data_IF_652593635235
#
_entry.id   IF_652593635235
#
_cell.length_a   1.000
_cell.length_b   1.000
_cell.length_c   1.000
_cell.angle_alpha   90.00
_cell.angle_beta   90.00
_cell.angle_gamma   90.00
#
_symmetry.space_group_name_H-M   'P 1'
#
loop_
_entity.id
_entity.type
_entity.pdbx_description
1 polymer ?
#
# COMPACT_ATOMS: atom_id res chain seq x y z
N UNK A 1 21.54 4.91 -51.35
CA UNK A 1 21.09 5.88 -50.32
C UNK A 1 19.63 5.71 -50.02
N UNK A 2 19.08 4.91 -49.28
CA UNK A 2 17.29 4.71 -49.47
C UNK A 2 17.33 5.56 -47.93
N UNK A 3 16.56 6.62 -47.67
CA UNK A 3 15.74 7.25 -46.58
C UNK A 3 14.70 6.20 -45.83
N UNK A 4 14.93 6.07 -44.63
CA UNK A 4 13.60 5.40 -43.96
C UNK A 4 13.29 6.59 -43.57
N UNK A 5 12.04 6.25 -43.37
CA UNK A 5 10.74 7.03 -43.29
C UNK A 5 10.66 6.86 -41.46
N UNK A 6 10.77 8.39 -40.92
CA UNK A 6 10.04 8.57 -39.55
C UNK A 6 8.92 7.86 -39.10
N UNK A 7 8.97 6.65 -38.38
CA UNK A 7 7.39 6.30 -37.56
C UNK A 7 7.04 7.60 -36.80
N UNK A 8 5.97 7.94 -36.77
CA UNK A 8 5.24 9.24 -36.80
C UNK A 8 4.19 8.07 -35.24
N UNK A 9 4.40 8.63 -34.30
CA UNK A 9 3.73 7.59 -32.97
C UNK A 9 2.18 8.36 -33.23
N UNK A 10 1.55 7.62 -33.83
CA UNK A 10 -0.12 7.92 -33.34
C UNK A 10 -0.36 8.35 -31.91
N UNK A 11 -1.12 9.99 -31.88
CA UNK A 11 -1.88 10.14 -30.98
C UNK A 11 -2.71 8.91 -30.16
N UNK A 12 -2.79 8.29 -29.46
CA UNK A 12 -3.37 7.47 -28.27
C UNK A 12 -4.71 8.47 -27.88
N UNK A 13 -5.74 7.81 -28.57
CA UNK A 13 -7.22 8.00 -27.95
C UNK A 13 -7.14 8.18 -26.46
N UNK A 14 -7.27 9.35 -25.87
CA UNK A 14 -8.36 9.00 -24.36
C UNK A 14 -9.27 7.79 -24.41
N UNK A 15 -8.35 6.88 -23.47
CA UNK A 15 -10.10 5.88 -23.11
C UNK A 15 -10.94 6.45 -23.01
N UNK A 16 -12.25 6.10 -23.30
CA UNK A 16 -13.37 7.05 -22.72
C UNK A 16 -13.17 6.67 -21.04
N UNK A 17 -13.48 7.56 -20.15
CA UNK A 17 -13.67 7.39 -18.43
C UNK A 17 -14.97 7.26 -18.34
N UNK A 18 -14.69 6.11 -17.87
CA UNK A 18 -16.46 5.56 -17.05
C UNK A 18 -16.55 6.16 -15.78
N UNK A 19 -17.37 7.30 -15.37
CA UNK A 19 -17.56 7.99 -14.71
C UNK A 19 -18.00 7.43 -13.62
N UNK A 20 -18.68 5.91 -13.66
CA UNK A 20 -19.48 4.91 -12.69
C UNK A 20 -17.70 3.68 -12.17
N UNK A 21 -16.51 3.92 -12.64
CA UNK A 21 -15.82 3.11 -12.14
C UNK A 21 -15.43 2.94 -10.24
N UNK A 22 -15.69 2.27 -10.02
CA UNK A 22 -15.91 1.88 -8.74
C UNK A 22 -14.47 0.83 -7.96
N UNK A 23 -13.84 1.55 -6.71
CA UNK A 23 -13.26 0.63 -6.57
C UNK A 23 -12.84 0.00 -4.80
N UNK A 24 -12.72 -0.97 -4.13
CA UNK A 24 -12.68 -1.50 -3.02
C UNK A 24 -11.96 -0.34 -1.91
N UNK A 25 -12.08 0.77 -1.51
CA UNK A 25 -11.38 1.48 -0.06
C UNK A 25 -11.64 0.63 1.39
N UNK A 26 -10.37 0.28 1.76
CA UNK A 26 -10.18 0.18 2.73
C UNK A 26 -10.33 0.83 3.94
N UNK A 27 -9.46 2.08 3.46
CA UNK A 27 -9.66 3.02 4.89
C UNK A 27 -8.83 4.39 4.22
N UNK A 28 -10.05 5.59 4.94
CA UNK A 28 -9.04 6.56 4.26
C UNK A 28 -8.71 7.33 5.81
N UNK A 29 -7.34 7.17 6.24
CA UNK A 29 -6.78 8.27 7.16
C UNK A 29 -6.44 9.40 6.70
N UNK A 30 -7.04 10.15 7.68
CA UNK A 30 -6.50 11.53 7.45
C UNK A 30 -5.50 11.93 8.64
N UNK A 31 -4.88 13.27 8.70
CA UNK A 31 -3.79 13.27 9.34
C UNK A 31 -2.39 12.46 9.58
N UNK A 32 -2.29 11.60 8.48
CA UNK A 32 -1.34 10.81 8.36
C UNK A 32 0.24 11.85 7.95
N UNK A 33 1.42 11.37 9.12
CA UNK A 33 2.34 11.89 8.87
C UNK A 33 3.37 11.36 8.29
N UNK A 34 3.00 9.89 7.80
CA UNK A 34 4.54 9.09 7.75
C UNK A 34 4.28 8.37 6.54
N UNK A 35 3.38 8.89 5.67
CA UNK A 35 2.78 8.61 4.07
C UNK A 35 3.39 9.26 3.20
N UNK A 36 4.84 10.24 3.43
CA UNK A 36 5.20 11.17 2.46
C UNK A 36 5.07 12.55 3.30
N UNK A 37 5.75 13.34 2.52
CA UNK A 37 5.80 14.42 3.69
C UNK A 37 4.80 15.49 3.49
N UNK A 38 4.79 15.90 4.77
CA UNK A 38 3.52 17.11 5.36
C UNK A 38 2.64 16.44 5.86
N UNK A 39 1.06 16.63 6.12
CA UNK A 39 0.20 15.75 6.50
C UNK A 39 -0.25 15.49 5.63
N UNK A 40 -1.28 14.52 5.61
CA UNK A 40 -1.56 13.72 4.37
C UNK A 40 -2.86 13.20 4.83
N UNK A 41 -3.80 12.94 3.87
CA UNK A 41 -5.14 12.02 3.81
C UNK A 41 -4.24 10.58 2.82
N UNK A 42 -4.22 9.66 3.65
CA UNK A 42 -3.62 8.69 3.06
C UNK A 42 -4.95 7.55 2.63
N UNK A 43 -5.14 7.18 1.63
CA UNK A 43 -6.60 6.55 0.73
C UNK A 43 -5.67 5.15 0.53
N UNK A 44 -6.39 3.95 1.25
CA UNK A 44 -6.07 2.69 1.37
C UNK A 44 -7.02 1.86 0.21
N UNK A 45 -6.45 1.54 -1.22
CA UNK A 45 -7.44 0.91 -2.19
C UNK A 45 -7.27 -0.69 -1.49
N UNK A 46 -8.05 -1.56 -1.82
CA UNK A 46 -7.95 -3.08 -1.83
C UNK A 46 -8.00 -3.94 -2.80
N UNK A 47 -6.93 -4.65 -2.67
CA UNK A 47 -6.29 -5.74 -3.82
C UNK A 47 -4.71 -5.16 -3.54
N UNK A 48 -3.96 -6.85 -3.95
CA UNK A 48 -2.46 -6.69 -4.14
C UNK A 48 -2.53 -8.21 -4.66
N UNK A 49 -1.76 -8.59 -5.40
CA UNK A 49 -0.85 -9.04 -5.92
C UNK A 49 0.17 -9.67 -5.09
N UNK A 50 1.23 -9.17 -4.17
CA UNK A 50 1.67 -9.91 -3.42
C UNK A 50 1.07 -10.33 -2.09
N UNK A 51 1.77 -11.20 -1.72
CA UNK A 51 1.19 -11.61 -0.06
C UNK A 51 2.46 -12.20 0.64
N UNK A 52 3.10 -10.82 0.77
CA UNK A 52 4.12 -10.29 2.32
C UNK A 52 3.32 -10.57 2.92
N UNK A 53 3.97 -11.80 3.98
CA UNK A 53 4.13 -12.10 5.08
C UNK A 53 4.30 -11.80 6.30
N UNK A 54 4.39 -10.31 6.63
CA UNK A 54 4.82 -9.34 7.02
C UNK A 54 4.01 -8.60 6.76
N UNK A 55 2.83 -8.28 5.99
CA UNK A 55 2.26 -7.62 5.50
C UNK A 55 1.11 -6.38 6.78
N UNK A 56 1.42 -5.63 7.19
CA UNK A 56 0.75 -4.43 8.28
C UNK A 56 -0.61 -4.20 7.92
N UNK A 57 -1.13 -4.55 6.20
CA UNK A 57 -2.37 -4.48 5.66
C UNK A 57 -3.03 -5.72 5.58
N UNK A 58 -3.15 -7.08 5.67
CA UNK A 58 -3.15 -7.84 5.42
C UNK A 58 -4.54 -7.84 4.98
N UNK A 59 -5.82 -7.46 5.25
CA UNK A 59 -6.86 -6.81 5.27
C UNK A 59 -7.37 -6.57 3.83
N UNK A 60 -6.47 -5.99 3.49
CA UNK A 60 -6.33 -5.29 1.64
C UNK A 60 -5.88 -6.22 0.57
N UNK A 61 -5.07 -6.87 1.13
CA UNK A 61 -4.83 -8.02 -0.29
C UNK A 61 -5.73 -8.89 -0.94
N UNK A 62 -6.38 -9.16 -0.56
CA UNK A 62 -7.74 -9.94 -1.56
C UNK A 62 -8.00 -8.94 -2.07
N UNK A 63 -8.99 -9.20 -3.34
CA UNK A 63 -9.77 -8.05 -4.27
C UNK A 63 -10.77 -8.59 -4.26
N UNK A 64 -11.71 -9.17 -3.13
CA UNK A 64 -13.00 -9.44 -3.09
C UNK A 64 -12.89 -8.68 -1.66
N UNK A 65 -14.68 -8.53 -1.66
CA UNK A 65 -14.87 -7.85 -0.10
C UNK A 65 -14.84 -9.10 0.73
N UNK A 66 -14.07 -9.09 2.28
CA UNK A 66 -14.16 -9.45 3.48
C UNK A 66 -15.38 -9.33 4.82
N UNK A 67 -15.62 -9.60 5.54
CA UNK A 67 -16.10 -9.59 6.35
C UNK A 67 -15.03 -9.78 8.16
N UNK A 68 -14.90 -8.67 8.29
CA UNK A 68 -14.05 -8.29 9.62
C UNK A 68 -14.40 -8.48 11.11
N UNK A 69 -14.04 -9.23 11.58
CA UNK A 69 -14.62 -9.58 13.20
C UNK A 69 -13.40 -8.66 13.96
N UNK A 70 -14.10 -7.61 15.08
CA UNK A 70 -13.65 -6.90 16.40
C UNK A 70 -13.83 -7.45 17.15
N UNK A 71 -13.07 -8.30 17.70
CA UNK A 71 -13.71 -9.20 19.50
C UNK A 71 -13.72 -7.81 20.60
N UNK A 72 -12.79 -7.18 19.96
CA UNK A 72 -12.86 -5.73 21.29
C UNK A 72 -14.42 -5.21 21.22
N UNK A 73 -14.67 -5.13 20.84
CA UNK A 73 -15.97 -4.23 20.32
C UNK A 73 -17.57 -5.10 20.43
N UNK A 74 -17.09 -6.60 20.07
CA UNK A 74 -18.22 -7.51 20.74
C UNK A 74 -18.28 -7.36 22.18
N UNK A 75 -20.27 -7.03 22.21
CA UNK A 75 -20.98 -7.04 23.83
C UNK A 75 -21.14 -8.52 24.00
N UNK A 76 -20.96 -9.23 22.88
CA UNK A 76 -22.17 -10.42 23.09
C UNK A 76 -23.67 -10.86 23.12
N UNK A 77 -24.19 -9.28 22.75
CA UNK A 77 -25.93 -9.34 22.71
C UNK A 77 -26.23 -10.53 21.50
N UNK A 78 -25.51 -11.52 21.16
CA UNK A 78 -26.43 -12.73 19.90
C UNK A 78 -26.72 -12.17 18.72
N UNK A 79 -27.49 -11.02 18.66
CA UNK A 79 -28.20 -10.45 17.45
C UNK A 79 -27.76 -11.06 16.20
N UNK A 80 -26.54 -11.25 15.60
CA UNK A 80 -26.54 -11.67 14.67
C UNK A 80 -26.15 -12.92 14.33
N UNK A 81 -26.28 -13.80 15.33
CA UNK A 81 -26.38 -15.40 15.55
C UNK A 81 -27.78 -15.67 14.88
N UNK A 82 -28.99 -15.35 15.00
CA UNK A 82 -30.17 -15.37 15.00
C UNK A 82 -30.74 -14.73 13.64
N UNK A 83 -29.45 -13.99 12.85
CA UNK A 83 -29.79 -13.09 11.82
C UNK A 83 -28.77 -14.00 10.61
N UNK A 84 -27.86 -15.02 11.29
CA UNK A 84 -27.57 -15.19 9.87
C UNK A 84 -27.58 -16.74 8.93
N UNK A 85 -28.40 -16.07 7.62
CA UNK A 85 -29.19 -17.15 7.01
C UNK A 85 -27.61 -18.79 6.53
N UNK A 86 -26.66 -18.59 6.64
CA UNK A 86 -25.74 -20.17 6.87
C UNK A 86 -25.57 -20.39 7.91
N UNK A 87 -25.88 -19.73 9.20
CA UNK A 87 -25.56 -20.20 10.71
C UNK A 87 -24.30 -20.42 10.58
N UNK A 88 -23.91 -19.60 10.22
CA UNK A 88 -22.20 -19.39 10.17
C UNK A 88 -21.17 -18.46 11.58
N UNK A 89 -22.74 -18.11 12.43
CA UNK A 89 -21.72 -17.18 13.40
C UNK A 89 -22.18 -17.92 14.63
N UNK A 90 -21.73 -18.35 15.46
CA UNK A 90 -21.60 -18.38 16.75
C UNK A 90 -20.80 -18.09 17.91
N UNK A 91 -21.40 -18.39 19.23
CA UNK A 91 -21.25 -17.78 20.62
C UNK A 91 -18.86 -18.88 20.51
N UNK A 92 -18.40 -17.94 20.91
CA UNK A 92 -17.25 -18.28 21.17
C UNK A 92 -16.49 -19.13 22.87
N UNK A 93 -16.14 -19.15 23.10
CA UNK A 93 -15.73 -19.78 24.76
C UNK A 93 -15.54 -18.18 25.59
N UNK A 94 -15.30 -17.05 24.73
CA UNK A 94 -14.74 -15.86 25.29
C UNK A 94 -16.78 -15.29 25.56
N UNK A 95 -17.16 -15.70 25.21
CA UNK A 95 -18.87 -15.48 25.09
C UNK A 95 -19.31 -14.18 24.04
N UNK A 96 -17.87 -14.24 23.19
CA UNK A 96 -18.55 -13.31 21.99
C UNK A 96 -19.04 -13.46 20.78
N UNK A 97 -19.19 -13.21 19.94
CA UNK A 97 -19.35 -13.90 18.07
C UNK A 97 -18.08 -14.72 17.59
N UNK A 98 -18.21 -15.75 16.76
CA UNK A 98 -17.22 -16.42 16.39
C UNK A 98 -17.50 -16.33 14.94
N UNK A 99 -16.90 -16.37 13.53
CA UNK A 99 -17.52 -17.10 12.13
C UNK A 99 -16.51 -18.40 12.51
N UNK A 100 -17.35 -18.87 11.36
CA UNK A 100 -17.13 -20.39 10.50
C UNK A 100 -16.85 -19.79 9.53
N UNK A 101 -15.59 -19.93 8.62
CA UNK A 101 -15.13 -19.33 7.59
C UNK A 101 -15.48 -20.33 6.44
N UNK A 102 -15.78 -21.36 6.39
CA UNK A 102 -16.29 -22.66 5.46
C UNK A 102 -17.47 -22.36 5.36
N UNK A 103 -18.49 -21.94 6.63
CA UNK A 103 -20.06 -21.69 5.93
C UNK A 103 -20.61 -20.25 5.45
N UNK A 104 -19.70 -19.72 5.95
CA UNK A 104 -20.19 -17.92 5.84
C UNK A 104 -19.44 -17.58 3.98
N UNK A 105 -20.70 -17.53 3.42
CA UNK A 105 -21.24 -16.93 2.26
C UNK A 105 -20.40 -15.69 1.72
N UNK A 106 -20.36 -14.54 2.52
CA UNK A 106 -20.35 -13.07 2.68
C UNK A 106 -21.53 -13.00 2.30
N UNK A 107 -22.75 -13.21 2.87
CA UNK A 107 -23.71 -12.13 2.14
C UNK A 107 -23.69 -10.45 3.11
N UNK A 108 -22.87 -10.85 3.92
CA UNK A 108 -22.76 -9.47 5.02
C UNK A 108 -23.85 -9.14 5.62
N UNK A 109 -24.82 -9.75 6.01
CA UNK A 109 -26.27 -8.96 6.43
C UNK A 109 -25.66 -8.94 8.24
N UNK A 110 -25.38 -9.93 8.67
CA UNK A 110 -24.71 -9.75 9.97
C UNK A 110 -23.88 -8.42 10.25
N UNK A 111 -23.27 -7.60 9.45
CA UNK A 111 -22.81 -5.84 9.32
C UNK A 111 -23.83 -5.44 9.38
N UNK A 112 -25.20 -5.32 8.96
CA UNK A 112 -26.21 -4.27 8.93
C UNK A 112 -26.85 -4.36 10.42
N UNK A 113 -26.45 -6.18 11.34
CA UNK A 113 -27.55 -5.53 12.22
C UNK A 113 -26.31 -5.55 13.71
N UNK A 114 -24.86 -5.48 13.35
CA UNK A 114 -23.86 -4.99 14.72
C UNK A 114 -23.84 -3.45 15.14
N UNK A 115 -24.62 -3.38 15.97
CA UNK A 115 -24.85 -1.81 16.67
C UNK A 115 -23.20 -1.70 17.08
N UNK A 116 -22.47 -2.80 17.72
CA UNK A 116 -21.38 -2.36 18.23
C UNK A 116 -20.12 -2.40 17.42
N UNK A 117 -20.49 -2.56 16.02
CA UNK A 117 -19.29 -2.27 14.76
C UNK A 117 -18.59 -3.80 15.27
N UNK A 118 -18.59 -4.70 15.68
CA UNK A 118 -18.33 -5.12 16.05
C UNK A 118 -17.86 -6.48 14.63
N UNK A 119 -19.00 -6.70 13.81
CA UNK A 119 -18.23 -6.84 12.51
C UNK A 119 -18.79 -6.15 11.29
N UNK A 120 -17.95 -5.62 10.60
CA UNK A 120 -18.00 -4.79 9.38
C UNK A 120 -17.60 -5.72 8.53
N UNK A 121 -17.71 -5.08 7.21
CA UNK A 121 -17.09 -4.90 5.81
C UNK A 121 -15.59 -4.65 5.87
N UNK A 122 -14.34 -5.28 5.13
CA UNK A 122 -13.53 -4.56 5.21
C UNK A 122 -13.38 -3.00 4.39
N UNK A 123 -13.94 -3.15 3.41
CA UNK A 123 -13.75 -2.06 2.76
C UNK A 123 -14.89 -1.77 1.88
N UNK A 124 -15.28 -0.43 1.21
CA UNK A 124 -16.29 0.16 0.71
C UNK A 124 -16.22 0.64 -0.61
N UNK A 125 -17.26 -0.11 -1.25
CA UNK A 125 -17.21 0.61 -2.68
C UNK A 125 -17.07 2.23 -2.89
N UNK A 126 -16.28 2.84 -3.46
CA UNK A 126 -16.14 4.31 -3.65
C UNK A 126 -15.71 4.88 -5.05
N UNK A 127 -16.60 6.01 -5.77
CA UNK A 127 -15.93 6.50 -6.75
C UNK A 127 -14.52 7.30 -6.97
N UNK A 128 -13.93 7.97 -7.58
CA UNK A 128 -13.16 8.85 -7.48
C UNK A 128 -13.70 10.19 -6.46
N UNK A 129 -14.65 10.20 -7.12
CA UNK A 129 -15.14 11.70 -6.75
C UNK A 129 -15.69 11.96 -5.13
N UNK A 130 -15.92 10.39 -4.44
CA UNK A 130 -16.31 10.52 -3.61
C UNK A 130 -15.17 10.51 -2.62
N UNK A 131 -14.42 9.81 -3.14
CA UNK A 131 -12.64 9.69 -2.21
C UNK A 131 -12.23 11.25 -2.14
N UNK A 132 -11.66 12.30 -3.62
CA UNK A 132 -11.75 13.42 -3.26
C UNK A 132 -12.22 14.31 -2.79
N UNK A 133 -14.12 13.93 -2.84
CA UNK A 133 -14.79 14.94 -1.54
C UNK A 133 -14.43 14.71 -0.02
N UNK A 134 -13.95 13.35 -0.01
CA UNK A 134 -13.35 13.36 1.48
C UNK A 134 -11.85 13.97 2.05
N UNK A 135 -10.92 13.72 0.71
CA UNK A 135 -9.70 14.30 1.26
C UNK A 135 -9.77 15.84 0.82
N UNK A 136 -11.13 16.19 0.23
CA UNK A 136 -10.78 17.96 -0.08
C UNK A 136 -10.83 18.67 1.57
N UNK A 137 -11.83 17.45 2.24
CA UNK A 137 -11.88 18.29 3.74
C UNK A 137 -10.41 18.72 4.41
N UNK A 138 -9.33 17.99 4.29
CA UNK A 138 -7.96 18.50 4.92
C UNK A 138 -7.27 19.56 3.82
N UNK A 139 -7.84 20.06 3.07
CA UNK A 139 -6.75 20.89 1.66
C UNK A 139 -5.74 21.89 2.75
N UNK A 140 -6.77 22.76 3.27
CA UNK A 140 -6.33 23.74 4.12
C UNK A 140 -4.53 23.27 5.04
N UNK A 141 -4.78 21.84 5.51
CA UNK A 141 -3.58 21.50 6.15
C UNK A 141 -2.81 20.89 5.27
N UNK A 142 -3.09 20.45 3.84
CA UNK A 142 -2.36 20.58 3.25
C UNK A 142 -1.23 21.30 2.78
N UNK A 143 -2.07 22.57 2.47
CA UNK A 143 -1.20 23.82 1.95
C UNK A 143 -0.15 24.41 2.66
N UNK A 144 -0.78 24.39 4.24
CA UNK A 144 0.02 24.95 5.43
C UNK A 144 1.59 23.89 5.57
N UNK A 145 1.73 22.57 5.34
CA UNK A 145 2.06 21.89 5.74
C UNK A 145 3.35 20.96 4.10
N UNK A 146 2.98 21.54 3.21
CA UNK A 146 3.45 20.80 1.99
C UNK A 146 2.94 19.18 2.05
N UNK A 147 1.65 18.99 2.30
CA UNK A 147 1.09 17.80 2.28
C UNK A 147 0.44 17.17 0.93
N UNK A 148 -0.58 16.79 1.04
CA UNK A 148 -1.58 16.26 0.14
C UNK A 148 -2.36 14.88 0.48
N UNK A 149 -2.83 14.20 -0.95
CA UNK A 149 -3.26 12.95 -0.62
C UNK A 149 -1.95 12.32 -0.97
N UNK A 150 -2.14 10.60 -0.18
CA UNK A 150 -0.90 9.72 -0.78
C UNK A 150 -2.52 8.10 -0.99
N UNK A 151 -1.85 7.80 -2.27
CA UNK A 151 -3.18 6.58 -2.80
C UNK A 151 -1.42 5.56 -2.32
N UNK A 152 -2.03 4.78 -1.14
CA UNK A 152 -1.44 3.46 -1.41
C UNK A 152 -2.75 2.12 -0.70
N UNK A 153 -2.73 1.83 -0.28
CA UNK A 153 -3.58 -0.04 0.21
C UNK A 153 -3.15 -1.08 0.24
N UNK A 154 -3.45 -2.45 -0.98
CA UNK A 154 -2.65 -3.18 -1.22
C UNK A 154 -1.82 -3.06 -2.51
N UNK A 155 -1.92 -2.87 -3.46
CA UNK A 155 -1.06 -2.01 -4.57
C UNK A 155 -1.73 -0.83 -5.60
N UNK A 156 -1.36 -0.20 -5.52
CA UNK A 156 -2.16 0.98 -6.14
C UNK A 156 -2.03 0.68 -7.91
N UNK A 157 -1.66 0.50 -8.69
CA UNK A 157 -1.17 -0.52 -9.74
C UNK A 157 -2.21 -1.16 -10.24
N UNK A 158 -2.65 -2.06 -8.88
CA UNK A 158 -3.82 -2.97 -9.32
C UNK A 158 -5.15 -2.87 -9.74
N UNK A 159 -5.04 -0.73 -9.88
CA UNK A 159 -6.41 -0.20 -10.34
C UNK A 159 -5.98 1.05 -11.04
N UNK A 160 -4.93 0.65 -11.47
CA UNK A 160 -4.01 2.09 -12.42
C UNK A 160 -5.43 3.05 -13.37
N UNK A 161 -6.20 2.80 -14.01
CA UNK A 161 -7.04 3.68 -14.21
C UNK A 161 -7.79 4.39 -13.91
N UNK A 162 -8.24 3.68 -12.34
CA UNK A 162 -8.90 4.51 -10.99
C UNK A 162 -7.90 5.47 -10.64
N UNK A 163 -6.67 4.93 -10.62
CA UNK A 163 -5.54 5.96 -9.86
C UNK A 163 -5.47 6.99 -11.02
N UNK A 164 -5.76 7.04 -12.16
CA UNK A 164 -5.52 8.12 -13.63
C UNK A 164 -6.23 9.02 -13.19
N UNK A 165 -7.62 8.26 -13.01
CA UNK A 165 -8.54 9.70 -12.89
C UNK A 165 -8.54 10.39 -11.00
N UNK A 166 -8.55 9.59 -10.49
CA UNK A 166 -8.27 10.27 -9.32
C UNK A 166 -7.14 11.13 -8.91
N UNK A 167 -5.98 11.29 -9.27
CA UNK A 167 -4.84 11.57 -9.50
C UNK A 167 -5.22 12.98 -10.20
N UNK A 168 -5.77 12.82 -11.24
CA UNK A 168 -6.44 13.96 -12.39
C UNK A 168 -7.48 15.00 -11.63
N UNK A 169 -8.01 14.33 -11.25
CA UNK A 169 -9.20 14.89 -10.09
C UNK A 169 -8.34 16.14 -8.91
N UNK A 170 -7.73 15.03 -8.23
CA UNK A 170 -6.98 16.07 -7.51
C UNK A 170 -6.10 17.13 -7.66
N UNK A 171 -5.73 17.10 -9.03
CA UNK A 171 -4.97 18.06 -9.84
C UNK A 171 -5.94 19.75 -10.07
N UNK A 172 -6.74 18.96 -10.52
CA UNK A 172 -7.83 20.29 -10.58
C UNK A 172 -8.18 20.86 -9.37
N UNK A 173 -8.28 19.88 -8.21
CA UNK A 173 -8.43 21.08 -6.92
C UNK A 173 -7.23 21.43 -6.46
N UNK A 174 -6.17 21.05 -6.78
CA UNK A 174 -4.77 21.81 -6.50
C UNK A 174 -4.22 21.30 -5.48
N UNK A 175 -4.18 19.34 -5.49
CA UNK A 175 -3.92 18.71 -4.19
C UNK A 175 -2.88 18.02 -4.87
N UNK A 176 -1.58 17.91 -4.35
CA UNK A 176 -0.52 17.31 -4.28
C UNK A 176 -1.15 15.79 -4.09
N UNK A 177 -0.44 14.61 -4.93
CA UNK A 177 -0.26 13.20 -4.76
C UNK A 177 1.07 12.80 -4.21
N UNK A 178 1.05 12.12 -3.29
CA UNK A 178 2.33 10.79 -3.07
C UNK A 178 1.26 9.65 -3.46
N UNK A 179 2.28 8.93 -4.34
CA UNK A 179 2.04 7.16 -4.76
C UNK A 179 2.86 6.34 -4.21
N UNK A 180 2.48 5.27 -2.81
CA UNK A 180 2.78 4.57 -2.59
C UNK A 180 2.34 3.53 -3.31
N UNK A 181 3.49 2.56 -3.11
CA UNK A 181 3.82 1.34 -4.38
C UNK A 181 4.57 0.49 -4.14
N UNK A 182 4.55 -0.51 -4.47
CA UNK A 182 5.59 -1.91 -4.41
C UNK A 182 6.25 -1.84 -6.11
N UNK A 183 5.77 -1.55 -7.20
CA UNK A 183 5.69 -1.22 -8.13
C UNK A 183 5.92 -2.33 -8.57
N UNK A 184 5.06 -3.11 -8.35
CA UNK A 184 4.42 -4.60 -8.96
C UNK A 184 3.47 -4.54 -9.98
N UNK A 185 3.26 -3.78 -11.10
CA UNK A 185 2.57 -3.35 -12.02
C UNK A 185 2.61 -2.85 -13.20
N UNK A 186 2.39 -2.34 -14.54
CA UNK A 186 2.29 -1.96 -15.53
C UNK A 186 3.45 -0.69 -15.48
N UNK A 187 4.92 -0.95 -15.53
CA UNK A 187 5.94 0.34 -15.60
C UNK A 187 5.55 1.37 -16.19
N UNK A 188 5.12 1.21 -17.39
CA UNK A 188 4.48 2.62 -18.52
C UNK A 188 3.43 3.16 -17.95
N UNK A 189 2.49 3.06 -17.10
CA UNK A 189 1.88 3.18 -16.34
C UNK A 189 2.28 4.17 -15.59
N UNK A 190 2.86 3.26 -14.26
CA UNK A 190 3.59 4.07 -13.24
C UNK A 190 4.73 4.93 -13.99
N UNK A 191 5.35 5.19 -15.10
CA UNK A 191 6.06 6.29 -15.60
C UNK A 191 4.54 7.62 -15.64
N UNK A 192 3.58 7.09 -16.57
CA UNK A 192 2.98 7.76 -17.35
C UNK A 192 2.66 8.92 -15.68
N UNK A 193 1.76 8.09 -14.91
CA UNK A 193 1.43 8.51 -13.66
C UNK A 193 2.79 9.74 -12.81
N UNK A 194 3.69 8.92 -12.45
CA UNK A 194 4.62 9.81 -12.05
C UNK A 194 5.26 10.69 -12.72
N UNK A 195 4.78 11.12 -14.10
CA UNK A 195 4.64 12.54 -14.37
C UNK A 195 4.06 13.61 -14.53
N UNK A 196 3.32 13.15 -13.86
CA UNK A 196 2.02 13.76 -13.32
C UNK A 196 2.55 15.34 -12.68
N UNK A 197 2.48 16.51 -12.97
CA UNK A 197 2.42 17.77 -12.27
C UNK A 197 2.43 17.71 -10.61
N UNK A 198 0.82 17.45 -10.62
CA UNK A 198 0.58 17.29 -8.94
C UNK A 198 1.12 15.99 -8.59
N UNK A 199 1.64 15.06 -9.08
CA UNK A 199 2.21 13.95 -8.08
C UNK A 199 3.71 13.94 -7.49
N UNK A 200 4.09 14.58 -6.17
CA UNK A 200 5.09 15.41 -6.02
C UNK A 200 6.27 14.33 -5.09
N UNK A 201 5.59 12.85 -5.26
CA UNK A 201 6.57 12.20 -4.51
C UNK A 201 6.18 10.81 -4.92
N UNK A 202 7.01 10.11 -4.79
CA UNK A 202 6.90 7.97 -4.94
C UNK A 202 7.62 7.61 -3.91
N UNK A 203 6.48 6.90 -2.61
CA UNK A 203 7.24 6.28 -1.72
C UNK A 203 7.52 4.88 -2.51
N UNK A 204 8.57 3.93 -2.61
CA UNK A 204 8.77 3.02 -3.71
C UNK A 204 8.93 1.50 -2.62
N UNK A 205 8.80 1.11 -2.46
CA UNK A 205 8.74 -0.02 -1.72
C UNK A 205 10.08 -1.34 -2.01
N UNK A 206 10.94 -1.68 -1.52
CA UNK A 206 12.09 -2.23 -1.43
C UNK A 206 11.79 -3.25 -0.26
N UNK A 207 11.29 -4.34 -0.72
CA UNK A 207 11.41 -5.63 0.04
C UNK A 207 12.35 -6.73 0.22
N UNK A 208 12.80 -6.69 -0.77
CA UNK A 208 14.45 -7.54 -0.67
C UNK A 208 14.81 -7.11 -2.03
N UNK A 209 16.58 -6.88 -2.34
CA UNK A 209 16.83 -7.44 -3.44
C UNK A 209 17.05 -8.69 -3.78
N UNK A 210 17.44 -9.65 -2.93
CA UNK A 210 17.36 -11.27 -3.23
C UNK A 210 15.53 -11.79 -3.66
N UNK A 211 16.30 -11.92 -5.06
CA UNK A 211 14.56 -12.73 -5.61
C UNK A 211 14.11 -13.85 -4.84
N UNK A 212 15.32 -14.66 -4.39
CA UNK A 212 14.62 -15.85 -3.86
C UNK A 212 14.00 -15.33 -2.60
N UNK A 213 14.14 -14.31 -1.93
CA UNK A 213 13.94 -13.94 -0.30
C UNK A 213 12.62 -13.33 -0.50
N UNK A 214 12.18 -12.48 -1.68
CA UNK A 214 11.33 -11.90 -1.96
C UNK A 214 10.05 -12.84 -2.94
N UNK A 215 10.62 -13.35 -3.45
CA UNK A 215 9.66 -14.86 -3.81
C UNK A 215 9.25 -15.92 -2.73
N UNK A 216 10.13 -16.14 -1.66
CA UNK A 216 9.80 -16.70 -0.32
C UNK A 216 8.63 -16.03 0.26
N UNK A 217 8.50 -14.70 0.57
CA UNK A 217 8.30 -14.44 1.74
C UNK A 217 6.85 -13.45 1.40
N UNK A 218 6.95 -12.60 0.00
CA UNK A 218 6.20 -11.87 -0.79
C UNK A 218 5.68 -13.11 -1.72
N UNK A 219 5.35 -13.84 -2.47
CA UNK A 219 4.68 -15.11 -3.51
C UNK A 219 5.27 -14.35 -4.78
N UNK A 220 5.76 -13.27 -4.65
CA UNK A 220 6.38 -13.26 -6.41
C UNK A 220 7.91 -12.45 -6.46
N UNK A 221 8.35 -12.66 -7.76
CA UNK A 221 9.76 -12.48 -8.39
C UNK A 221 9.44 -10.79 -8.05
N UNK A 222 11.03 -10.41 -7.93
CA UNK A 222 11.30 -9.14 -7.47
C UNK A 222 11.75 -8.40 -9.36
N UNK A 223 11.39 -8.80 -9.79
CA UNK A 223 12.20 -8.98 -11.52
C UNK A 223 11.20 -7.56 -11.83
N UNK A 224 10.06 -7.52 -11.91
CA UNK A 224 9.46 -6.80 -12.45
C UNK A 224 9.39 -5.07 -12.01
N UNK A 225 9.53 -5.59 -10.45
CA UNK A 225 9.70 -4.57 -8.94
C UNK A 225 10.74 -3.38 -9.90
N UNK A 226 12.10 -4.52 -10.13
CA UNK A 226 13.31 -3.93 -10.35
C UNK A 226 13.50 -3.07 -11.73
N UNK A 227 12.64 -3.54 -12.88
CA UNK A 227 12.72 -3.46 -14.34
C UNK A 227 11.71 -2.01 -14.03
N UNK A 228 11.01 -1.77 -13.51
CA UNK A 228 9.58 -1.05 -13.27
C UNK A 228 11.00 0.37 -12.54
N UNK A 229 11.43 0.24 -11.31
CA UNK A 229 12.99 1.27 -10.72
C UNK A 229 13.47 1.90 -11.49
N UNK A 230 14.38 0.93 -12.41
CA UNK A 230 15.21 1.09 -13.65
C UNK A 230 14.27 2.01 -14.94
N UNK A 231 13.18 1.98 -15.41
CA UNK A 231 12.26 2.63 -16.09
C UNK A 231 12.35 4.07 -15.41
N UNK A 232 11.72 3.77 -14.13
CA UNK A 232 11.27 5.37 -13.06
C UNK A 232 13.39 6.18 -13.24
N UNK A 233 14.00 5.75 -13.27
CA UNK A 233 15.11 6.52 -12.85
C UNK A 233 15.58 7.07 -14.11
N UNK A 234 15.29 6.53 -15.19
CA UNK A 234 16.07 7.03 -16.57
C UNK A 234 15.71 8.69 -16.96
N UNK A 235 14.38 8.95 -16.12
CA UNK A 235 13.63 10.29 -15.82
C UNK A 235 13.99 11.14 -15.08
N UNK A 236 14.97 11.85 -15.20
CA UNK A 236 15.30 12.59 -13.47
C UNK A 236 14.41 13.27 -12.75
N UNK A 237 13.50 14.12 -13.15
CA UNK A 237 12.07 14.22 -12.93
C UNK A 237 11.42 13.71 -12.13
N UNK A 238 11.22 12.16 -12.50
CA UNK A 238 11.00 11.68 -11.71
C UNK A 238 11.61 10.67 -10.70
N UNK A 239 12.99 10.72 -10.87
CA UNK A 239 13.79 10.17 -9.99
C UNK A 239 14.30 10.70 -8.88
N UNK A 240 13.81 12.11 -8.66
CA UNK A 240 13.66 13.62 -7.94
C UNK A 240 12.73 13.33 -7.14
N UNK A 241 11.83 12.65 -7.08
CA UNK A 241 10.37 11.82 -6.38
C UNK A 241 10.57 10.80 -5.98
N UNK A 242 11.33 10.23 -6.09
CA UNK A 242 11.61 8.83 -5.52
C UNK A 242 11.84 8.80 -4.16
N UNK A 243 11.19 8.19 -3.13
CA UNK A 243 11.83 7.79 -1.80
C UNK A 243 11.50 6.39 -1.46
N UNK A 244 12.85 5.53 -1.35
CA UNK A 244 12.50 4.06 -1.26
C UNK A 244 12.01 4.07 0.13
N UNK A 245 11.62 2.80 0.34
CA UNK A 245 10.80 2.22 1.64
C UNK A 245 11.28 0.72 1.52
N UNK A 246 12.29 0.58 2.74
CA UNK A 246 13.04 -1.08 3.04
C UNK A 246 11.57 -1.16 4.52
N UNK A 247 10.70 -2.51 4.82
CA UNK A 247 10.43 -3.08 5.75
C UNK A 247 11.62 -3.91 5.86
N UNK A 248 12.23 -3.78 7.77
CA UNK A 248 13.08 -4.85 7.78
C UNK A 248 12.69 -5.56 8.75
N UNK A 249 12.91 -7.05 8.34
CA UNK A 249 12.50 -8.49 9.28
C UNK A 249 13.81 -8.73 9.38
N UNK A 250 13.91 -9.08 10.79
CA UNK A 250 15.36 -10.18 11.37
C UNK A 250 15.69 -11.24 10.86
N UNK A 251 16.67 -11.19 10.19
CA UNK A 251 17.13 -12.44 9.77
C UNK A 251 16.41 -12.51 8.41
N UNK A 252 15.55 -11.96 7.77
CA UNK A 252 14.73 -12.14 6.35
C UNK A 252 15.86 -11.56 5.40
N UNK A 253 15.45 -10.46 5.24
CA UNK A 253 16.17 -9.18 4.75
C UNK A 253 16.95 -7.67 5.24
N UNK A 254 17.58 -8.27 6.75
CA UNK A 254 18.28 -7.11 6.76
C UNK A 254 19.69 -7.71 6.76
N UNK A 255 20.00 -8.70 6.40
CA UNK A 255 21.50 -9.77 6.09
C UNK A 255 21.80 -8.67 5.55
N UNK A 256 23.75 -9.02 6.34
CA UNK A 256 24.62 -8.17 5.30
C UNK A 256 24.77 -8.18 3.81
N UNK A 257 24.75 -9.27 3.15
CA UNK A 257 24.73 -9.98 1.89
C UNK A 257 23.62 -9.01 1.26
N UNK A 258 22.55 -8.98 1.78
CA UNK A 258 20.88 -8.55 1.23
C UNK A 258 21.82 -6.59 1.01
N UNK A 259 21.86 -5.94 2.35
CA UNK A 259 21.95 -4.71 2.29
C UNK A 259 22.66 -4.22 1.84
N UNK A 260 24.21 -4.98 1.37
CA UNK A 260 25.37 -4.62 0.62
C UNK A 260 24.85 -4.42 -1.18
N UNK A 261 23.95 -5.70 -1.51
CA UNK A 261 23.55 -5.21 -2.84
C UNK A 261 22.60 -4.44 -3.17
N UNK A 262 21.90 -4.04 -2.15
CA UNK A 262 20.69 -3.16 -1.94
C UNK A 262 21.47 -1.50 -2.00
N UNK A 263 22.29 -1.52 -1.44
CA UNK A 263 23.23 -0.04 -1.12
C UNK A 263 23.90 0.15 -2.66
N UNK A 264 24.87 -1.03 -3.27
CA UNK A 264 24.99 -0.77 -4.47
C UNK A 264 23.72 -0.07 -5.22
N UNK A 265 23.14 -1.53 -5.65
CA UNK A 265 21.87 -0.76 -6.36
C UNK A 265 21.04 0.24 -6.77
N UNK A 266 20.98 0.69 -5.16
CA UNK A 266 20.54 2.75 -4.78
C UNK A 266 21.62 3.86 -5.84
N UNK A 267 22.95 3.13 -5.20
CA UNK A 267 24.30 3.84 -5.54
C UNK A 267 24.43 3.94 -7.02
N UNK A 268 24.19 2.75 -7.89
CA UNK A 268 24.47 2.54 -9.26
C UNK A 268 23.13 3.43 -9.98
N UNK A 269 21.91 3.83 -9.19
CA UNK A 269 19.98 4.34 -9.85
C UNK A 269 20.61 5.75 -9.52
N UNK A 270 21.75 6.14 -8.99
CA UNK A 270 21.91 7.72 -8.18
C UNK A 270 20.21 8.41 -7.31
N UNK A 271 19.94 6.98 -6.50
CA UNK A 271 18.89 7.13 -5.57
C UNK A 271 19.08 8.02 -4.36
N UNK A 272 18.52 8.82 -3.96
CA UNK A 272 18.88 10.06 -2.93
C UNK A 272 18.27 9.64 -1.66
N UNK A 273 16.97 9.01 -1.26
CA UNK A 273 16.04 8.92 -0.08
C UNK A 273 16.13 7.40 0.10
N UNK A 274 16.47 7.15 1.58
CA UNK A 274 15.57 5.83 1.89
C UNK A 274 15.10 5.87 3.19
N UNK A 275 13.67 5.33 3.53
CA UNK A 275 13.01 5.35 4.71
C UNK A 275 12.95 3.94 5.11
N UNK A 276 13.86 3.18 6.33
CA UNK A 276 13.52 1.94 6.61
C UNK A 276 12.46 2.20 7.91
N UNK A 277 11.97 0.92 7.71
CA UNK A 277 10.41 0.52 8.74
C UNK A 277 11.06 -0.74 9.33
N UNK A 278 11.19 -0.74 10.70
CA UNK A 278 11.36 -1.73 11.50
C UNK A 278 10.55 -3.07 11.61
N UNK A 279 9.99 -3.97 11.04
CA UNK A 279 8.71 -4.67 11.48
C UNK A 279 8.12 -4.49 12.68
N UNK A 280 7.02 -4.67 12.66
CA UNK A 280 6.24 -4.45 13.94
C UNK A 280 4.59 -5.24 13.66
N UNK A 281 4.19 -5.68 14.95
CA UNK A 281 3.19 -7.24 14.90
C UNK A 281 2.02 -6.88 14.49
N UNK A 282 1.75 -5.55 13.83
CA UNK A 282 0.16 -4.63 13.75
C UNK A 282 -0.42 -5.56 13.62
N UNK A 283 -0.08 -6.16 11.80
CA UNK A 283 -0.31 -6.61 10.79
C UNK A 283 -1.07 -7.91 11.59
N UNK A 284 0.07 -9.05 12.56
CA UNK A 284 -1.22 -10.17 13.15
C UNK A 284 -2.30 -10.08 13.54
N UNK A 285 -2.99 -9.14 14.04
CA UNK A 285 -3.91 -8.93 14.94
C UNK A 285 -5.02 -8.58 13.18
N UNK A 286 -4.63 -7.64 12.41
CA UNK A 286 -6.11 -7.57 11.70
C UNK A 286 -6.37 -8.89 10.40
N UNK A 287 -4.47 -9.63 10.42
CA UNK A 287 -4.84 -11.02 9.61
C UNK A 287 -6.03 -12.06 10.65
N UNK A 288 -6.19 -12.04 12.04
CA UNK A 288 -6.55 -13.10 12.70
C UNK A 288 -8.07 -12.48 12.58
N UNK A 289 -7.92 -11.09 12.50
CA UNK A 289 -10.03 -10.83 12.22
C UNK A 289 -10.42 -10.68 11.21
N UNK A 290 -9.56 -11.11 9.89
CA UNK A 290 -10.42 -11.57 8.68
C UNK A 290 -10.20 -13.07 8.64
N UNK A 291 -10.21 -13.60 10.01
CA UNK A 291 -9.93 -15.28 9.96
C UNK A 291 -8.73 -16.37 9.13
N UNK A 292 -7.74 -15.32 8.98
CA UNK A 292 -6.38 -15.82 8.54
C UNK A 292 -5.77 -15.91 9.97
N UNK A 293 -4.22 -16.73 9.11
CA UNK A 293 -3.20 -16.97 10.36
C UNK A 293 -1.96 -16.14 9.64
N UNK A 294 -1.06 -15.73 10.56
CA UNK A 294 0.38 -15.18 10.72
C UNK A 294 1.30 -15.75 10.80
N UNK A 295 2.51 -15.42 9.93
CA UNK A 295 3.87 -15.65 10.95
C UNK A 295 4.24 -14.66 11.71
N UNK A 296 4.74 -15.02 12.68
CA UNK A 296 4.72 -14.06 13.15
C UNK A 296 6.76 -13.89 13.27
N UNK A 297 7.01 -12.36 13.12
CA UNK A 297 8.34 -12.08 12.83
C UNK A 297 8.87 -11.26 14.11
N UNK A 298 10.42 -11.03 14.24
CA UNK A 298 10.91 -10.23 14.90
C UNK A 298 11.36 -8.97 14.67
N UNK A 299 11.28 -7.63 15.19
CA UNK A 299 12.06 -6.62 14.06
C UNK A 299 13.29 -6.85 14.49
N UNK A 300 14.33 -6.19 13.84
CA UNK A 300 15.65 -6.37 13.88
C UNK A 300 16.53 -5.28 15.17
N UNK A 301 17.04 -5.69 15.97
CA UNK A 301 17.65 -4.69 17.22
C UNK A 301 17.16 -3.16 16.61
N UNK A 302 17.65 -1.87 17.51
CA UNK A 302 18.22 -0.57 17.01
C UNK A 302 19.24 -0.75 17.00
N UNK A 303 20.61 -1.57 17.27
CA UNK A 303 22.04 -1.40 16.89
C UNK A 303 21.67 -2.05 15.57
N UNK A 304 20.97 -2.47 15.05
CA UNK A 304 21.00 -3.36 14.01
C UNK A 304 20.33 -2.44 12.69
N UNK A 305 19.27 -1.56 12.86
CA UNK A 305 18.91 -0.70 12.41
C UNK A 305 20.17 0.40 12.19
N UNK A 306 20.69 1.00 13.15
CA UNK A 306 21.44 1.96 12.72
C UNK A 306 22.79 1.50 12.10
N UNK A 307 22.95 0.31 12.80
CA UNK A 307 24.07 -0.49 11.03
C UNK A 307 23.92 -0.51 10.03
N UNK A 308 22.67 -0.82 9.60
CA UNK A 308 21.88 -0.67 8.00
C UNK A 308 21.99 0.63 7.70
N UNK A 309 21.75 1.77 8.29
CA UNK A 309 21.48 3.25 8.32
C UNK A 309 22.85 3.84 7.92
N UNK A 310 23.85 3.73 8.53
CA UNK A 310 25.24 3.93 8.39
C UNK A 310 26.19 3.62 7.31
N UNK A 311 25.52 2.18 7.01
CA UNK A 311 26.01 1.53 5.58
C UNK A 311 25.43 2.12 4.36
N UNK A 312 23.92 2.06 3.99
CA UNK A 312 23.54 3.22 3.15
C UNK A 312 23.83 4.13 3.13
N UNK A 313 24.05 5.38 4.39
CA UNK A 313 24.40 6.60 3.89
C UNK A 313 26.13 6.18 3.38
N UNK A 314 26.81 5.72 3.74
CA UNK A 314 28.13 5.83 3.50
C UNK A 314 28.26 5.22 2.29
N UNK A 315 27.95 3.90 1.99
CA UNK A 315 28.16 3.23 0.45
C UNK A 315 27.37 3.81 -0.32
N UNK A 316 25.86 4.15 -0.64
CA UNK A 316 25.25 4.84 -1.28
C UNK A 316 24.90 6.17 -1.34
N UNK A 317 25.49 6.89 -0.12
CA UNK A 317 25.33 8.76 -0.38
C UNK A 317 23.73 8.87 -0.37
N UNK A 318 22.76 7.88 0.66
CA UNK A 318 21.69 8.34 0.62
C UNK A 318 21.18 9.23 2.33
N UNK A 319 20.23 9.60 1.67
CA UNK A 319 19.76 10.20 2.81
C UNK A 319 18.98 9.27 3.80
N UNK A 320 19.08 9.13 4.75
CA UNK A 320 18.13 7.33 5.48
C UNK A 320 17.31 7.97 6.72
N UNK A 321 16.52 7.78 6.82
CA UNK A 321 14.96 8.25 7.27
C UNK A 321 14.76 6.52 8.50
N UNK A 322 14.07 6.83 9.94
CA UNK A 322 13.52 5.51 10.37
C UNK A 322 12.25 6.12 11.18
N UNK A 323 11.54 5.47 10.47
CA UNK A 323 9.83 5.77 11.22
C UNK A 323 9.78 4.31 11.92
N UNK A 324 8.75 4.33 12.57
CA UNK A 324 8.51 3.61 13.62
C UNK A 324 8.79 3.32 15.03
N UNK A 325 10.15 4.00 15.11
CA UNK A 325 10.38 4.18 16.74
C UNK A 325 9.65 4.17 17.63
N UNK A 326 9.09 2.93 18.45
CA UNK A 326 8.54 3.03 19.33
C UNK A 326 8.81 4.00 20.63
#
# INVERSE_FOLDING_TARGET
>A
MRRIPSSTARPTMPVPIDRNMKVLVGNIQKFSTEDGPGIRTTVFLKGCPLRCQWCHNPELIEYHQQLIRLPNRCVGCGYCLDHCPQNAIYRGEDGKVAIDRDKCDLCLACTKFCYAQSLQTVAREMTPEEILYEVAQDKEFYEKTGGGMTISGGEMLSHAPFVAELVDLAAKEGIRVCLDTSGFGDGETLLALARRENVSHILYDMKSIDDTVHQQYTGQSNRLILENLRLLVEDDTVREKLQMRMPLIAGVNDTPAIIHATAELYRELGLKGVTLLPYHQLGVSKMRNIGGTSVVFSPPTEERVEEIKALLEKEAGMTVEILGKA
#
